data_IF_900563185174
#
_entry.id   IF_900563185174
#
_cell.length_a   1.000
_cell.length_b   1.000
_cell.length_c   1.000
_cell.angle_alpha   90.00
_cell.angle_beta   90.00
_cell.angle_gamma   90.00
#
_symmetry.space_group_name_H-M   'P 1'
#
loop_
_entity.id
_entity.type
_entity.pdbx_description
1 polymer ?
#
# COMPACT_ATOMS: atom_id res chain seq x y z
N UNK A 1 -16.04 12.18 19.88
CA UNK A 1 -15.21 11.69 19.44
C UNK A 1 -15.07 10.66 18.17
N UNK A 2 -14.39 11.02 17.46
CA UNK A 2 -14.72 10.18 16.06
C UNK A 2 -14.03 8.41 16.68
N UNK A 3 -15.12 7.76 15.95
CA UNK A 3 -14.21 6.43 16.63
C UNK A 3 -12.49 6.16 15.46
N UNK A 4 -11.61 5.79 15.87
CA UNK A 4 -10.36 5.77 15.80
C UNK A 4 -10.58 4.79 14.75
N UNK A 5 -10.94 3.81 15.10
CA UNK A 5 -11.63 2.49 13.54
C UNK A 5 -12.01 2.84 12.74
N UNK A 6 -12.20 4.38 12.44
CA UNK A 6 -13.48 4.99 11.68
C UNK A 6 -12.83 4.66 10.10
N UNK A 7 -11.57 5.09 9.50
CA UNK A 7 -10.84 4.98 8.42
C UNK A 7 -10.53 3.80 8.01
N UNK A 8 -10.34 2.67 8.94
CA UNK A 8 -10.03 1.14 8.81
C UNK A 8 -11.37 0.39 8.30
N UNK A 9 -12.47 0.66 8.98
CA UNK A 9 -13.56 -0.10 9.03
C UNK A 9 -14.10 -0.01 7.81
N UNK A 10 -13.63 1.93 6.81
CA UNK A 10 -14.26 2.06 5.24
C UNK A 10 -13.57 1.56 4.96
N UNK A 11 -11.93 1.50 4.78
CA UNK A 11 -11.45 0.17 3.94
C UNK A 11 -11.33 -1.07 3.78
N UNK A 12 -11.77 -1.49 4.80
CA UNK A 12 -12.20 -2.84 4.77
C UNK A 12 -13.37 -3.08 4.17
N UNK A 13 -14.71 -2.13 4.39
CA UNK A 13 -15.93 -2.26 3.64
C UNK A 13 -15.91 -2.11 2.06
N UNK A 14 -14.64 -1.13 1.81
CA UNK A 14 -14.17 -0.87 0.43
C UNK A 14 -13.61 -2.44 0.09
N UNK A 15 -12.83 -2.79 0.29
CA UNK A 15 -12.24 -4.27 0.26
C UNK A 15 -13.02 -5.02 0.10
N UNK A 16 -14.10 -5.41 0.76
CA UNK A 16 -14.86 -6.76 1.24
C UNK A 16 -16.20 -6.81 0.04
N UNK A 17 -16.58 -5.03 -0.36
CA UNK A 17 -17.33 -4.84 -1.61
C UNK A 17 -16.70 -5.02 -2.34
N UNK A 18 -15.29 -4.11 -3.27
CA UNK A 18 -14.92 -4.91 -4.35
C UNK A 18 -14.52 -6.21 -4.58
N UNK A 19 -14.27 -6.87 -3.76
CA UNK A 19 -13.94 -8.50 -4.20
C UNK A 19 -15.80 -9.05 -4.30
N UNK A 20 -16.74 -9.04 -3.47
CA UNK A 20 -17.77 -9.20 -4.07
C UNK A 20 -18.82 -8.60 -5.06
N UNK A 21 -18.03 -7.47 -5.59
CA UNK A 21 -18.73 -7.58 -7.28
C UNK A 21 -17.81 -7.44 -8.24
N UNK A 22 -16.63 -7.87 -8.38
CA UNK A 22 -15.61 -8.37 -9.30
C UNK A 22 -16.22 -9.80 -9.98
N UNK A 23 -15.90 -9.23 -11.44
CA UNK A 23 -16.00 -10.37 -12.21
C UNK A 23 -15.62 -11.56 -11.91
N UNK A 24 -16.61 -13.01 -12.23
CA UNK A 24 -15.94 -14.33 -11.84
C UNK A 24 -15.25 -14.82 -13.09
N UNK A 25 -15.27 -14.60 -14.26
CA UNK A 25 -14.35 -14.93 -15.34
C UNK A 25 -12.84 -14.58 -15.24
N UNK A 26 -12.27 -15.75 -15.34
CA UNK A 26 -10.85 -15.39 -15.95
C UNK A 26 -10.15 -14.05 -16.09
N UNK A 27 -9.31 -13.49 -15.72
CA UNK A 27 -8.88 -12.04 -16.84
C UNK A 27 -8.74 -12.38 -18.32
N UNK A 28 -8.37 -13.23 -18.44
CA UNK A 28 -7.65 -14.11 -19.90
C UNK A 28 -8.69 -14.44 -20.51
N UNK A 29 -9.72 -14.56 -19.97
CA UNK A 29 -11.08 -14.75 -21.00
C UNK A 29 -12.05 -13.29 -21.18
N UNK A 30 -11.98 -12.73 -20.23
CA UNK A 30 -12.50 -11.09 -20.58
C UNK A 30 -12.07 -9.64 -20.19
N UNK A 31 -10.47 -9.69 -20.65
CA UNK A 31 -9.59 -8.73 -20.26
C UNK A 31 -10.95 -7.10 -20.13
N UNK A 32 -12.17 -7.25 -21.14
CA UNK A 32 -12.53 -5.46 -21.01
C UNK A 32 -13.31 -5.75 -19.74
N UNK A 33 -14.26 -6.39 -19.71
CA UNK A 33 -14.69 -6.61 -18.34
C UNK A 33 -13.92 -6.19 -16.69
N UNK A 34 -12.64 -7.12 -16.70
CA UNK A 34 -11.93 -6.61 -15.90
C UNK A 34 -11.64 -5.09 -15.73
N UNK A 35 -10.90 -4.64 -16.95
CA UNK A 35 -10.39 -3.09 -16.91
C UNK A 35 -11.52 -2.68 -16.89
N UNK A 36 -12.67 -2.72 -17.61
CA UNK A 36 -14.01 -1.52 -17.04
C UNK A 36 -14.27 -1.60 -15.70
N UNK A 37 -14.08 -3.34 -14.89
CA UNK A 37 -14.40 -2.85 -13.38
C UNK A 37 -13.71 -2.17 -12.93
N UNK A 38 -11.99 -2.32 -12.83
CA UNK A 38 -11.06 -1.93 -12.36
C UNK A 38 -10.90 -0.18 -12.10
N UNK A 39 -11.44 0.57 -13.51
CA UNK A 39 -11.77 1.76 -13.94
C UNK A 39 -12.34 2.15 -12.65
N UNK A 40 -13.82 1.40 -12.61
CA UNK A 40 -15.07 2.14 -12.05
C UNK A 40 -14.91 1.60 -10.57
N UNK A 41 -14.33 0.86 -10.43
CA UNK A 41 -14.41 -0.09 -8.74
C UNK A 41 -13.28 0.13 -7.70
N UNK A 42 -12.18 0.56 -8.53
CA UNK A 42 -10.96 0.39 -8.03
C UNK A 42 -10.29 1.70 -7.35
N UNK A 43 -9.81 1.57 -5.97
CA UNK A 43 -9.49 3.27 -5.44
C UNK A 43 -8.47 3.80 -6.55
N UNK A 44 -7.16 3.54 -6.54
CA UNK A 44 -6.61 4.43 -7.20
C UNK A 44 -6.76 4.54 -8.52
N UNK A 45 -7.54 4.02 -9.05
CA UNK A 45 -8.39 4.07 -10.49
C UNK A 45 -9.19 5.43 -10.22
N UNK A 46 -10.36 5.17 -9.35
CA UNK A 46 -11.77 6.12 -8.92
C UNK A 46 -10.73 6.97 -8.91
N UNK A 47 -9.75 7.29 -7.82
CA UNK A 47 -9.34 8.88 -7.71
C UNK A 47 -8.13 9.16 -8.62
N UNK A 48 -7.88 9.06 -9.92
CA UNK A 48 -7.32 8.87 -11.27
C UNK A 48 -8.18 8.94 -12.79
N UNK A 49 -9.29 9.05 -12.47
CA UNK A 49 -10.21 9.06 -13.51
C UNK A 49 -10.41 7.85 -14.65
N UNK A 50 -10.48 7.15 -13.48
CA UNK A 50 -10.45 5.18 -14.21
C UNK A 50 -9.16 5.21 -14.91
N UNK A 51 -8.09 5.85 -14.86
CA UNK A 51 -6.79 5.44 -15.23
C UNK A 51 -6.42 4.07 -14.92
N UNK A 52 -6.18 2.88 -15.58
CA UNK A 52 -5.71 2.03 -15.70
C UNK A 52 -4.10 1.49 -15.02
N UNK A 53 -3.80 2.78 -15.55
CA UNK A 53 -2.10 2.88 -15.07
C UNK A 53 -2.30 3.31 -13.68
N UNK A 54 -2.73 3.82 -12.84
CA UNK A 54 -3.13 4.23 -11.59
C UNK A 54 -2.48 2.74 -10.40
N UNK A 55 -1.71 3.09 -9.43
CA UNK A 55 -1.08 1.93 -8.69
C UNK A 55 -1.59 2.54 -7.23
N UNK A 56 -1.54 2.41 -6.45
CA UNK A 56 -1.35 2.28 -4.84
C UNK A 56 0.31 2.05 -4.88
N UNK A 57 0.60 2.84 -3.87
CA UNK A 57 2.28 3.57 -3.60
C UNK A 57 2.12 2.97 -2.06
N UNK A 58 1.64 2.76 -0.76
CA UNK A 58 1.02 1.46 -0.03
C UNK A 58 0.09 0.74 0.12
N UNK A 59 0.09 -0.58 -0.11
CA UNK A 59 -0.96 -1.38 -0.35
C UNK A 59 -1.39 -1.22 1.76
N UNK A 60 -2.32 -0.92 2.31
CA UNK A 60 -2.56 -0.19 3.18
C UNK A 60 -3.04 -2.21 3.86
N UNK A 61 -2.95 -2.90 3.36
CA UNK A 61 -3.28 -4.39 3.88
C UNK A 61 -2.24 -4.77 4.71
N UNK A 62 -1.08 -4.69 4.17
CA UNK A 62 0.28 -5.11 4.66
C UNK A 62 1.12 -4.68 6.12
N UNK A 63 0.37 -3.28 6.12
CA UNK A 63 0.67 -2.28 7.49
C UNK A 63 -0.39 -3.23 8.74
N UNK A 64 -1.58 -3.26 8.09
CA UNK A 64 -2.70 -3.91 8.58
C UNK A 64 -1.89 -5.58 9.26
N UNK A 65 -2.19 -6.21 8.16
CA UNK A 65 -1.62 -7.56 8.46
C UNK A 65 -0.72 -7.49 9.77
N UNK A 66 0.62 -7.03 9.39
CA UNK A 66 1.93 -6.61 9.91
C UNK A 66 1.34 -6.17 11.61
N UNK A 67 0.72 -5.88 11.94
CA UNK A 67 0.24 -5.41 12.97
C UNK A 67 -0.56 -6.01 13.88
N UNK A 68 -1.75 -6.62 13.07
CA UNK A 68 -2.65 -7.57 13.75
C UNK A 68 -1.40 -8.45 14.22
N UNK A 69 -0.59 -9.32 13.36
CA UNK A 69 0.32 -10.22 13.84
C UNK A 69 1.22 -10.15 14.74
N UNK A 70 1.57 -8.77 15.13
CA UNK A 70 2.33 -8.67 16.05
C UNK A 70 1.24 -8.54 17.32
N UNK A 71 0.85 -7.87 17.58
CA UNK A 71 -0.58 -8.05 18.43
C UNK A 71 -0.52 -9.00 19.74
N UNK A 72 -1.16 -10.07 18.38
CA UNK A 72 -1.88 -11.12 18.43
C UNK A 72 -1.21 -12.32 18.14
N UNK A 73 0.16 -12.57 17.55
CA UNK A 73 -0.10 -13.91 16.97
C UNK A 73 -0.38 -14.43 15.68
N UNK A 74 0.14 -15.08 14.98
CA UNK A 74 -0.76 -16.23 13.67
C UNK A 74 -1.70 -16.81 14.45
N UNK A 75 -1.66 -17.57 15.74
CA UNK A 75 -2.61 -18.52 16.15
C UNK A 75 -3.44 -17.80 17.22
N UNK A 76 -3.10 -16.93 17.53
CA UNK A 76 -4.86 -16.40 17.64
C UNK A 76 -5.33 -15.54 16.80
N UNK A 77 -4.78 -15.14 16.09
CA UNK A 77 -5.46 -14.79 14.78
C UNK A 77 -6.25 -15.58 13.93
N UNK A 78 -5.85 -16.95 13.48
CA UNK A 78 -5.99 -17.71 13.03
C UNK A 78 -7.52 -18.59 13.60
N UNK A 79 -7.49 -18.18 14.88
CA UNK A 79 -9.37 -18.60 15.35
C UNK A 79 -10.54 -17.71 15.40
N UNK A 80 -10.02 -16.24 14.64
CA UNK A 80 -10.99 -15.09 14.03
C UNK A 80 -11.36 -15.48 12.64
N UNK A 81 -10.33 -16.40 11.85
CA UNK A 81 -10.48 -16.43 10.65
C UNK A 81 -8.93 -16.86 9.90
N UNK A 82 -8.90 -17.59 8.49
CA UNK A 82 -7.97 -17.30 7.58
C UNK A 82 -7.26 -16.25 7.34
N UNK A 83 -5.87 -15.97 8.02
CA UNK A 83 -5.34 -14.59 7.47
C UNK A 83 -4.91 -14.34 6.54
N UNK A 84 -4.29 -15.65 5.78
CA UNK A 84 -3.69 -15.91 4.75
C UNK A 84 -4.91 -15.46 3.47
N UNK A 85 -6.65 -15.51 3.93
CA UNK A 85 -7.78 -15.14 3.38
C UNK A 85 -7.69 -14.46 3.13
N UNK A 86 -7.28 -13.11 2.80
CA UNK A 86 -7.39 -11.43 3.12
C UNK A 86 -8.94 -10.92 3.61
N UNK A 87 -9.75 -11.65 2.32
CA UNK A 87 -11.31 -11.19 2.42
C UNK A 87 -12.38 -11.90 3.59
N UNK A 88 -11.37 -13.09 3.73
CA UNK A 88 -12.85 -13.85 4.69
C UNK A 88 -12.47 -13.09 5.97
N UNK A 89 -10.89 -13.73 6.15
CA UNK A 89 -10.53 -12.71 7.26
C UNK A 89 -11.29 -11.25 7.71
N UNK A 90 -11.05 -10.55 6.97
CA UNK A 90 -11.27 -8.63 7.08
C UNK A 90 -13.05 -8.74 7.06
N UNK A 91 -13.73 -9.90 6.61
CA UNK A 91 -15.40 -10.21 6.90
C UNK A 91 -15.03 -10.20 8.76
N UNK A 92 -14.90 -11.46 8.92
CA UNK A 92 -14.62 -12.05 10.35
C UNK A 92 -14.27 -10.87 11.06
N UNK A 93 -12.87 -10.20 10.87
CA UNK A 93 -12.49 -9.41 11.84
C UNK A 93 -13.29 -7.84 11.76
N UNK A 94 -14.22 -7.51 11.20
CA UNK A 94 -15.36 -6.67 10.79
C UNK A 94 -16.70 -6.98 11.66
N UNK A 95 -16.77 -7.95 12.43
CA UNK A 95 -18.05 -8.40 13.34
C UNK A 95 -17.98 -7.84 14.80
N UNK A 96 -18.86 -7.74 15.25
CA UNK A 96 -18.91 -6.93 17.05
C UNK A 96 -17.88 -7.54 17.28
N UNK A 97 -17.20 -5.83 18.18
CA UNK A 97 -15.99 -6.08 18.74
C UNK A 97 -14.58 -6.56 18.69
N UNK A 98 -14.73 -7.23 17.52
CA UNK A 98 -13.28 -7.65 16.91
C UNK A 98 -12.28 -7.12 16.79
N UNK A 99 -12.89 -5.78 15.97
CA UNK A 99 -11.77 -4.72 15.77
C UNK A 99 -10.67 -4.48 17.44
N UNK A 100 -11.39 -4.22 18.35
CA UNK A 100 -11.03 -3.60 19.37
C UNK A 100 -10.46 -4.57 20.27
N UNK A 101 -10.77 -6.23 20.27
CA UNK A 101 -9.89 -6.84 20.79
C UNK A 101 -8.75 -7.06 19.68
N UNK A 102 -8.63 -7.51 18.79
CA UNK A 102 -7.28 -7.39 18.25
C UNK A 102 -6.35 -5.99 17.74
N UNK A 103 -6.63 -5.00 18.03
CA UNK A 103 -6.55 -3.66 17.66
C UNK A 103 -6.74 -2.71 18.16
N UNK A 104 -6.10 -2.93 20.02
CA UNK A 104 -6.80 -2.04 20.97
C UNK A 104 -6.90 -0.85 20.76
N UNK A 105 -7.66 0.29 21.31
CA UNK A 105 -7.60 1.87 21.12
C UNK A 105 -6.55 2.34 21.44
N UNK A 106 -6.12 1.91 22.63
CA UNK A 106 -5.08 2.67 23.47
C UNK A 106 -3.69 2.32 22.80
N UNK A 107 -3.54 1.30 21.64
CA UNK A 107 -2.28 0.62 21.63
C UNK A 107 -1.78 1.94 20.14
N UNK A 108 -0.72 2.31 20.78
CA UNK A 108 -0.21 3.39 19.55
C UNK A 108 -0.27 3.13 18.34
N UNK A 109 0.06 1.79 18.22
CA UNK A 109 0.38 0.99 16.64
C UNK A 109 -1.32 1.37 15.70
N UNK A 110 -1.92 1.02 16.62
CA UNK A 110 -3.75 1.18 16.36
C UNK A 110 -4.13 3.00 15.57
N UNK A 111 -3.42 3.87 16.69
CA UNK A 111 -3.49 5.10 16.41
C UNK A 111 -2.72 5.31 14.83
N UNK A 112 -1.89 5.62 14.95
CA UNK A 112 -1.18 5.23 14.10
C UNK A 112 -1.78 4.60 12.62
N UNK A 113 -1.58 3.62 12.68
CA UNK A 113 -2.90 3.00 11.69
C UNK A 113 -4.10 3.53 11.11
N UNK A 114 -4.49 3.79 11.98
CA UNK A 114 -5.85 4.93 11.75
C UNK A 114 -5.46 6.49 10.71
N UNK A 115 -4.69 6.68 11.26
CA UNK A 115 -3.94 7.80 10.54
C UNK A 115 -3.76 7.30 9.38
N UNK A 116 -2.70 6.00 9.16
CA UNK A 116 -2.07 5.70 7.76
C UNK A 116 -3.47 5.70 6.94
N UNK A 117 -4.59 4.79 6.99
CA UNK A 117 -5.45 4.42 6.67
C UNK A 117 -6.26 5.62 6.15
N UNK A 118 -6.27 6.64 7.27
CA UNK A 118 -7.31 8.27 6.61
C UNK A 118 -6.41 8.79 5.46
N UNK A 119 -5.10 8.93 5.57
CA UNK A 119 -4.42 9.53 4.37
C UNK A 119 -4.38 8.17 3.32
N UNK A 120 -3.71 7.21 3.39
CA UNK A 120 -3.86 6.18 2.75
C UNK A 120 -4.92 5.83 1.79
N UNK A 121 -6.51 6.47 1.71
CA UNK A 121 -7.37 6.61 1.21
C UNK A 121 -7.63 7.72 -0.26
N UNK A 122 -6.08 8.65 0.00
CA UNK A 122 -6.66 9.41 -0.80
C UNK A 122 -5.58 9.22 -2.36
N UNK A 123 -5.87 10.38 -3.07
CA UNK A 123 -4.39 10.65 -3.72
C UNK A 123 -3.31 10.54 -3.93
N UNK A 124 -3.05 11.49 -2.31
CA UNK A 124 -1.23 11.33 -2.05
C UNK A 124 -0.82 10.11 -1.84
N UNK A 125 -1.85 8.57 -1.92
CA UNK A 125 -1.21 7.38 -1.44
C UNK A 125 -1.08 6.63 -3.17
N UNK A 126 -1.63 7.35 -4.61
CA UNK A 126 -1.89 6.77 -5.43
C UNK A 126 -1.25 7.57 -6.56
N UNK A 127 0.05 6.74 -7.44
CA UNK A 127 0.58 7.04 -8.93
C UNK A 127 0.49 6.04 -10.07
N UNK A 128 0.66 7.13 -11.13
CA UNK A 128 0.65 6.42 -12.37
C UNK A 128 1.89 5.71 -12.90
N UNK A 129 2.05 4.82 -13.01
CA UNK A 129 2.90 3.58 -13.57
C UNK A 129 2.90 4.47 -15.34
N UNK A 130 4.30 4.30 -15.43
CA UNK A 130 4.82 4.32 -16.81
C UNK A 130 4.20 3.43 -17.79
N UNK A 131 4.12 2.25 -17.23
CA UNK A 131 3.90 0.68 -17.82
C UNK A 131 2.70 0.25 -17.13
N UNK A 132 1.68 -0.63 -17.46
CA UNK A 132 1.02 -1.17 -16.31
C UNK A 132 1.22 -2.12 -16.10
N UNK A 133 2.52 -3.54 -16.33
CA UNK A 133 3.07 -3.95 -16.47
C UNK A 133 3.54 -4.27 -14.99
N UNK A 134 4.15 -2.99 -14.37
CA UNK A 134 4.76 -2.30 -13.51
C UNK A 134 3.70 -2.86 -12.04
N UNK A 135 2.45 -2.83 -12.08
CA UNK A 135 1.41 -3.29 -11.12
C UNK A 135 1.94 -4.95 -10.95
N UNK A 136 2.96 -5.78 -11.21
CA UNK A 136 3.58 -7.01 -10.62
C UNK A 136 4.52 -6.59 -9.52
N UNK A 137 4.31 -5.53 -9.32
CA UNK A 137 5.24 -4.81 -7.85
C UNK A 137 4.55 -5.49 -6.81
N UNK A 138 3.46 -5.60 -6.72
CA UNK A 138 2.68 -6.37 -5.92
C UNK A 138 3.32 -7.79 -5.81
N UNK A 139 3.68 -8.00 -6.61
CA UNK A 139 4.06 -10.10 -6.31
C UNK A 139 5.53 -10.28 -5.46
N UNK A 140 5.54 -11.44 -5.42
CA UNK A 140 7.11 -11.81 -5.01
C UNK A 140 8.42 -11.10 -5.78
N UNK A 141 9.38 -10.56 -5.18
CA UNK A 141 9.45 -10.28 -4.12
C UNK A 141 9.50 -8.99 -3.58
N UNK A 142 8.85 -8.32 -4.10
CA UNK A 142 8.32 -6.78 -3.79
C UNK A 142 7.31 -6.52 -3.01
N UNK A 143 6.47 -6.76 -3.08
CA UNK A 143 4.94 -7.60 -2.39
C UNK A 143 4.30 -5.57 -1.67
N UNK A 144 4.39 -4.72 -3.05
CA UNK A 144 4.25 -3.64 -2.90
C UNK A 144 4.96 -2.40 -2.03
N UNK A 145 6.01 -2.93 -1.70
CA UNK A 145 7.44 -2.47 -1.01
C UNK A 145 8.01 -1.20 -1.79
N UNK A 146 7.50 -0.45 -1.63
CA UNK A 146 8.29 1.21 -2.56
C UNK A 146 9.65 1.33 -2.51
N UNK A 147 10.52 0.70 -0.86
CA UNK A 147 11.86 0.83 -1.44
C UNK A 147 12.83 -0.10 -2.33
N UNK A 148 12.06 -1.27 -2.14
CA UNK A 148 12.22 -2.37 -3.16
C UNK A 148 11.82 -2.39 -4.52
N UNK A 149 10.70 -1.87 -4.95
CA UNK A 149 10.16 -1.47 -5.57
C UNK A 149 11.27 -0.41 -7.16
N UNK A 150 11.41 0.33 -5.90
CA UNK A 150 12.24 1.84 -6.58
C UNK A 150 13.90 1.23 -6.77
N UNK A 151 14.40 0.31 -5.75
CA UNK A 151 15.62 -0.27 -5.81
C UNK A 151 15.61 -0.82 -7.41
N UNK A 152 14.45 -1.60 -7.87
CA UNK A 152 14.36 -2.55 -9.28
C UNK A 152 13.81 -1.87 -10.27
N UNK A 153 13.64 -0.57 -10.17
CA UNK A 153 13.53 0.29 -11.24
C UNK A 153 14.61 0.85 -11.95
N UNK A 154 15.64 1.02 -11.11
CA UNK A 154 17.25 1.41 -11.35
C UNK A 154 17.73 0.43 -12.72
N UNK A 155 18.44 0.71 -13.38
CA UNK A 155 19.11 -0.20 -14.57
C UNK A 155 19.54 -1.30 -13.73
N UNK A 156 19.75 -2.65 -14.83
CA UNK A 156 19.61 -4.16 -13.74
C UNK A 156 18.74 -4.68 -13.36
N UNK A 157 17.71 -3.89 -12.94
CA UNK A 157 16.72 -3.79 -11.95
C UNK A 157 15.46 -4.41 -12.99
N UNK A 158 15.24 -5.43 -11.78
CA UNK A 158 13.92 -5.98 -12.50
C UNK A 158 12.63 -5.65 -13.38
N UNK A 159 12.46 -4.40 -12.74
CA UNK A 159 11.24 -3.38 -13.36
C UNK A 159 12.57 -2.30 -14.20
N UNK A 160 13.85 -2.02 -14.90
CA UNK A 160 14.03 -1.33 -15.70
C UNK A 160 13.52 -1.50 -17.09
N UNK A 161 12.87 -2.36 -17.38
CA UNK A 161 12.68 -2.62 -18.66
C UNK A 161 11.39 -1.26 -19.19
N UNK A 162 10.88 -1.28 -18.33
CA UNK A 162 9.61 0.38 -17.76
C UNK A 162 10.28 1.32 -18.35
N UNK A 163 11.70 1.71 -18.08
CA UNK A 163 12.21 3.03 -18.60
C UNK A 163 13.28 2.85 -19.71
N UNK A 164 13.24 3.73 -20.17
CA UNK A 164 14.87 3.75 -21.02
C UNK A 164 16.08 3.56 -20.90
N UNK A 165 16.17 4.75 -19.66
CA UNK A 165 17.88 4.98 -18.97
C UNK A 165 16.71 5.46 -17.70
N UNK A 166 17.84 5.63 -16.83
CA UNK A 166 17.96 5.98 -15.74
C UNK A 166 17.59 7.42 -15.26
N UNK A 167 17.95 8.13 -16.43
CA UNK A 167 17.42 9.52 -16.44
C UNK A 167 15.68 10.11 -16.45
N UNK A 168 15.10 8.48 -17.65
CA UNK A 168 14.05 8.33 -17.77
C UNK A 168 12.64 8.35 -16.69
N UNK A 169 13.88 6.87 -15.68
CA UNK A 169 13.28 7.27 -14.28
C UNK A 169 12.90 8.33 -13.62
N UNK A 170 14.30 8.27 -13.22
CA UNK A 170 13.94 10.11 -12.56
C UNK A 170 13.02 10.72 -12.69
N UNK A 171 12.67 11.60 -14.36
CA UNK A 171 11.71 12.16 -14.41
C UNK A 171 10.67 11.73 -14.07
N UNK A 172 10.24 10.09 -14.34
CA UNK A 172 9.01 9.72 -13.83
C UNK A 172 8.81 10.07 -12.33
N UNK A 173 9.80 10.15 -11.18
CA UNK A 173 10.43 9.93 -9.81
C UNK A 173 9.63 11.55 -9.86
N UNK A 174 10.11 12.35 -10.32
CA UNK A 174 9.69 13.64 -10.29
C UNK A 174 8.17 14.03 -10.82
N UNK A 175 7.95 13.53 -11.71
CA UNK A 175 6.03 14.00 -12.04
C UNK A 175 5.39 13.19 -11.74
N UNK A 176 5.96 12.07 -10.54
CA UNK A 176 4.95 11.49 -9.46
C UNK A 176 5.19 11.72 -8.15
N UNK A 177 5.53 12.83 -8.26
CA UNK A 177 5.67 13.34 -6.86
C UNK A 177 6.34 12.41 -5.81
N UNK A 178 7.67 11.79 -6.47
CA UNK A 178 8.40 10.50 -5.47
C UNK A 178 9.75 10.78 -4.70
N UNK A 179 9.92 12.03 -4.62
CA UNK A 179 11.82 12.25 -4.43
C UNK A 179 11.48 11.99 -2.76
N UNK A 180 10.41 12.22 -2.18
CA UNK A 180 10.41 12.11 -0.48
C UNK A 180 11.32 10.88 -0.16
N UNK A 181 10.96 9.76 -1.08
CA UNK A 181 11.80 8.22 -1.12
C UNK A 181 12.83 8.11 -0.78
N UNK A 182 13.62 9.56 -1.38
CA UNK A 182 15.37 9.56 -1.43
C UNK A 182 15.69 10.41 -0.46
N UNK A 183 16.91 9.93 0.48
CA UNK A 183 17.57 10.81 1.50
C UNK A 183 18.65 11.93 0.36
N UNK A 184 18.13 13.15 1.16
CA UNK A 184 18.57 14.29 0.78
C UNK A 184 17.59 14.72 -0.88
N UNK A 185 16.56 13.81 -0.78
CA UNK A 185 16.05 14.31 -2.47
C UNK A 185 17.23 13.84 -3.61
N UNK A 186 18.08 13.06 -3.18
CA UNK A 186 19.07 12.89 -4.59
C UNK A 186 18.10 11.18 -4.97
N UNK A 187 17.87 11.21 -6.48
CA UNK A 187 17.42 10.19 -6.98
C UNK A 187 18.44 9.13 -7.24
N UNK A 188 18.99 8.28 -6.41
CA UNK A 188 19.49 7.47 -6.88
C UNK A 188 20.09 6.08 -5.65
N UNK A 189 19.97 4.65 -6.12
CA UNK A 189 19.82 3.76 -5.27
C UNK A 189 20.12 3.68 -4.11
N UNK A 190 21.40 4.13 -3.31
CA UNK A 190 21.95 4.19 -1.64
C UNK A 190 21.38 5.24 -1.69
N UNK A 191 20.70 6.30 -2.00
CA UNK A 191 19.73 7.30 -1.19
C UNK A 191 18.40 6.57 -0.94
N UNK A 192 17.75 5.58 -1.43
CA UNK A 192 16.52 5.25 -0.82
C UNK A 192 16.23 4.97 0.08
N UNK A 193 15.60 5.55 1.07
CA UNK A 193 14.78 5.53 2.45
C UNK A 193 14.42 4.18 2.91
N UNK A 194 15.06 3.36 3.85
CA UNK A 194 14.37 2.08 4.32
C UNK A 194 13.41 2.65 5.50
N UNK A 195 12.18 2.19 4.85
CA UNK A 195 11.12 2.30 5.72
C UNK A 195 10.84 1.91 6.62
N UNK A 196 10.71 0.34 6.29
CA UNK A 196 10.96 -0.82 7.44
C UNK A 196 11.93 -0.53 8.57
N UNK A 197 12.87 -0.18 8.21
CA UNK A 197 13.72 0.21 9.70
C UNK A 197 14.37 -1.40 9.89
N UNK A 198 14.34 -2.37 8.80
CA UNK A 198 14.84 -3.42 8.63
C UNK A 198 16.73 -3.54 8.57
N UNK A 199 17.12 -1.93 7.89
CA UNK A 199 18.35 -2.06 7.22
C UNK A 199 18.41 -2.55 5.91
N UNK A 200 17.56 -3.25 5.37
CA UNK A 200 17.57 -3.43 4.20
C UNK A 200 16.45 -3.03 3.14
N UNK A 201 16.43 -2.14 2.23
CA UNK A 201 15.21 -1.37 1.54
C UNK A 201 14.94 -2.19 0.70
N UNK A 202 15.28 -3.77 0.69
CA UNK A 202 14.28 -4.87 0.19
C UNK A 202 13.40 -5.79 0.86
N UNK A 203 13.46 -5.35 2.32
CA UNK A 203 12.78 -5.92 3.71
C UNK A 203 12.10 -5.32 3.83
N UNK A 204 10.48 -5.64 3.68
CA UNK A 204 9.33 -4.95 4.24
C UNK A 204 8.68 -5.28 5.37
N UNK A 205 9.71 -6.11 6.20
CA UNK A 205 8.90 -6.75 7.22
C UNK A 205 9.98 -5.91 8.30
N UNK A 206 9.50 -5.06 9.18
CA UNK A 206 10.08 -4.88 10.37
C UNK A 206 10.53 -5.52 11.48
N UNK A 207 11.76 -5.07 11.79
CA UNK A 207 12.17 -5.77 13.02
C UNK A 207 11.57 -5.79 14.07
N UNK A 208 11.23 -6.69 15.27
CA UNK A 208 10.04 -6.34 16.60
C UNK A 208 10.68 -4.95 16.98
N UNK A 209 9.58 -4.34 17.01
CA UNK A 209 9.63 -2.80 17.86
C UNK A 209 10.04 -1.81 17.32
N UNK A 210 10.11 -2.52 15.82
CA UNK A 210 10.27 -0.99 14.54
C UNK A 210 8.76 -0.81 13.93
N UNK A 211 7.79 -1.31 14.33
CA UNK A 211 6.27 -1.38 13.76
C UNK A 211 6.09 0.34 13.38
N UNK A 212 6.35 0.88 15.07
CA UNK A 212 5.81 2.39 14.97
C UNK A 212 6.57 3.28 14.03
N UNK A 213 7.56 2.66 13.81
CA UNK A 213 8.96 3.51 13.08
C UNK A 213 8.43 3.24 11.45
N UNK A 214 8.02 2.55 10.82
CA UNK A 214 7.55 1.83 9.99
C UNK A 214 6.19 2.83 9.36
N UNK A 215 5.18 2.99 10.40
CA UNK A 215 3.93 3.44 10.56
C UNK A 215 4.47 4.88 10.16
N UNK A 216 4.99 5.47 10.71
CA UNK A 216 4.59 6.84 11.10
C UNK A 216 6.13 7.18 9.64
N UNK A 217 7.28 6.36 9.21
CA UNK A 217 7.47 6.54 8.08
C UNK A 217 6.91 6.66 6.69
N UNK A 218 5.67 5.40 6.51
CA UNK A 218 4.36 5.58 5.71
C UNK A 218 3.66 6.78 5.97
N UNK A 219 3.59 7.17 7.24
CA UNK A 219 2.47 8.23 7.13
C UNK A 219 3.28 9.72 6.65
N UNK A 220 4.64 9.61 7.34
CA UNK A 220 5.76 10.99 6.47
C UNK A 220 5.30 11.46 5.11
N UNK A 221 5.69 10.04 4.25
CA UNK A 221 5.80 9.71 2.73
C UNK A 221 4.89 10.79 2.61
N UNK A 222 3.64 9.83 2.91
CA UNK A 222 2.13 10.12 2.34
C UNK A 222 1.67 11.97 2.80
N UNK A 223 2.12 12.36 3.44
CA UNK A 223 1.63 13.87 3.90
C UNK A 223 2.75 14.67 3.28
N UNK A 224 3.94 14.12 3.39
CA UNK A 224 4.43 14.88 2.12
C UNK A 224 4.57 14.36 0.98
N UNK A 225 3.68 13.67 0.42
CA UNK A 225 3.12 13.70 -1.06
C UNK A 225 2.17 14.24 -1.30
N UNK A 226 0.78 14.64 -0.13
CA UNK A 226 -0.23 15.23 -0.57
C UNK A 226 0.08 16.78 -0.16
N UNK A 227 1.12 17.27 0.65
CA UNK A 227 1.76 18.85 -0.04
C UNK A 227 2.10 18.90 -0.90
N UNK A 228 2.92 18.02 -1.49
CA UNK A 228 3.26 18.22 -3.03
C UNK A 228 2.25 18.40 -4.33
N UNK A 229 1.37 17.79 -3.84
CA UNK A 229 0.00 17.42 -4.86
C UNK A 229 -1.07 18.99 -5.05
N UNK A 230 -1.21 19.30 -3.96
CA UNK A 230 -2.32 20.57 -2.98
C UNK A 230 -1.50 21.81 -3.79
N UNK A 231 0.01 22.36 -4.01
CA UNK A 231 0.59 23.29 -4.84
C UNK A 231 0.67 23.09 -6.09
N UNK A 232 0.24 22.35 -6.87
CA UNK A 232 0.19 21.70 -8.40
C UNK A 232 -1.01 21.99 -8.84
#
# INVERSE_FOLDING_TARGET
MNDIYEPIKTKIAFWCDYDKNAPKSKYEDDPQEHDKYRSEHDLDCILNDGNLFADTIFSLWLPLRTILVRINSYTKLNRVGNINNKISFLNKLMEVDNLNQYLPRDDKRAILLSELFEIGQTKANTMILPNRKLQEKGDEPVYDYMPHFLAECFQKGRFSYAFKDDEAFKRWINDQKLTMFFKDEIIDINHIKDLSGSKNVRCNIPPEGKETLMLENYIQILKERERQIDVG
#
